data_IF_136275701545
#
_entry.id   IF_136275701545
#
_cell.length_a   1.000
_cell.length_b   1.000
_cell.length_c   1.000
_cell.angle_alpha   90.00
_cell.angle_beta   90.00
_cell.angle_gamma   90.00
#
_symmetry.space_group_name_H-M   'P 1'
#
loop_
_entity.id
_entity.type
_entity.pdbx_description
1 polymer ?
#
# COMPACT_ATOMS: atom_id res chain seq x y z
N UNK A 1 17.00 14.06 30.46
CA UNK A 1 17.51 14.75 29.29
C UNK A 1 16.10 15.96 28.63
N UNK A 2 16.21 17.04 29.01
CA UNK A 2 15.77 18.80 29.10
C UNK A 2 13.88 18.48 28.96
N UNK A 3 13.78 19.03 29.28
CA UNK A 3 12.11 18.80 29.78
C UNK A 3 11.41 18.45 28.18
N UNK A 4 10.42 17.26 28.51
CA UNK A 4 9.66 16.79 27.19
C UNK A 4 10.48 15.42 26.41
N UNK A 5 9.41 14.67 26.92
CA UNK A 5 9.24 13.12 26.50
C UNK A 5 10.71 12.94 25.03
N UNK A 6 11.22 12.10 25.35
CA UNK A 6 12.57 12.08 24.38
C UNK A 6 11.57 11.40 22.53
N UNK A 7 10.76 12.12 22.05
CA UNK A 7 10.63 11.90 20.42
C UNK A 7 10.89 12.62 19.72
N UNK A 8 11.49 13.75 19.56
CA UNK A 8 12.75 14.39 18.75
C UNK A 8 14.06 14.66 19.17
N UNK A 9 14.63 14.74 17.70
CA UNK A 9 15.62 15.29 18.18
C UNK A 9 15.90 16.62 19.06
N UNK A 10 17.51 16.87 19.47
CA UNK A 10 17.20 17.80 20.29
C UNK A 10 17.83 19.04 19.63
N UNK A 11 17.76 20.55 19.93
CA UNK A 11 18.95 21.31 19.20
C UNK A 11 20.34 21.61 20.55
N UNK A 12 20.24 20.55 21.27
CA UNK A 12 21.20 20.53 22.07
C UNK A 12 21.90 18.80 21.52
N UNK A 13 23.41 18.79 20.68
CA UNK A 13 23.82 17.75 19.97
C UNK A 13 24.06 16.21 20.49
N UNK A 14 23.34 16.24 21.96
CA UNK A 14 23.70 15.05 23.15
C UNK A 14 22.90 14.11 23.31
N UNK A 15 21.37 14.51 22.58
CA UNK A 15 20.46 13.48 22.14
C UNK A 15 20.59 12.60 20.94
N UNK A 16 20.53 11.58 20.93
CA UNK A 16 20.33 10.12 20.34
C UNK A 16 19.14 9.88 20.18
N UNK A 17 18.38 9.32 19.06
CA UNK A 17 17.44 8.73 19.06
C UNK A 17 17.16 7.56 19.33
N UNK A 18 16.46 6.83 20.24
CA UNK A 18 16.70 5.38 20.74
C UNK A 18 16.90 4.50 19.84
N UNK A 19 16.06 4.87 19.05
CA UNK A 19 15.42 3.79 17.54
C UNK A 19 16.71 3.72 16.59
N UNK A 20 17.60 5.03 17.04
CA UNK A 20 18.48 4.93 15.54
C UNK A 20 19.55 3.41 16.65
N UNK A 21 19.76 4.61 17.40
CA UNK A 21 21.25 3.63 18.44
C UNK A 21 20.78 2.23 18.47
N UNK A 22 19.69 1.52 18.75
CA UNK A 22 19.57 0.20 18.70
C UNK A 22 19.41 -0.02 17.03
N UNK A 23 19.50 0.94 15.98
CA UNK A 23 20.10 0.26 14.48
C UNK A 23 21.39 0.51 14.42
N UNK A 24 22.12 1.42 14.80
CA UNK A 24 23.73 1.60 15.06
C UNK A 24 24.36 0.43 15.39
N UNK A 25 23.87 -0.24 16.53
CA UNK A 25 24.16 -2.16 16.87
C UNK A 25 26.07 -2.00 16.97
N UNK A 26 26.37 -1.13 17.88
CA UNK A 26 27.98 -0.72 17.84
C UNK A 26 28.67 -0.74 16.62
N UNK A 27 28.01 0.11 15.74
CA UNK A 27 28.47 0.47 13.94
C UNK A 27 28.58 -0.66 13.55
N UNK A 28 27.68 -1.46 13.53
CA UNK A 28 27.61 -2.65 12.34
C UNK A 28 26.31 -2.05 11.34
N UNK A 29 25.66 -1.40 12.03
CA UNK A 29 24.48 -0.61 10.99
C UNK A 29 23.60 -1.75 10.38
N UNK A 30 22.95 -3.00 11.65
CA UNK A 30 22.67 -4.28 11.06
C UNK A 30 21.18 -4.12 11.86
N UNK A 31 20.63 -3.34 12.53
CA UNK A 31 19.75 -3.44 13.33
C UNK A 31 19.87 -4.35 14.61
N UNK A 32 20.80 -5.45 14.87
CA UNK A 32 20.55 -6.00 15.90
C UNK A 32 20.26 -5.69 17.17
N UNK A 33 20.34 -4.80 17.79
CA UNK A 33 19.58 -4.40 18.96
C UNK A 33 18.22 -3.92 18.94
N UNK A 34 17.77 -3.57 17.45
CA UNK A 34 16.40 -3.14 17.41
C UNK A 34 15.03 -4.04 17.91
N UNK A 35 14.26 -3.49 18.14
CA UNK A 35 12.58 -4.06 18.96
C UNK A 35 12.39 -4.82 17.61
N UNK A 36 11.31 -5.78 17.80
CA UNK A 36 10.74 -6.76 16.83
C UNK A 36 10.06 -5.58 16.19
N UNK A 37 9.13 -4.77 16.69
CA UNK A 37 8.52 -3.88 15.92
C UNK A 37 9.01 -3.22 15.57
N UNK A 38 10.27 -2.23 15.73
CA UNK A 38 11.19 -1.75 14.87
C UNK A 38 12.13 -2.47 13.43
N UNK A 39 12.05 -3.67 13.36
CA UNK A 39 12.37 -4.31 12.47
C UNK A 39 11.62 -4.81 12.02
N UNK A 40 9.90 -5.31 11.86
CA UNK A 40 9.22 -4.90 11.16
C UNK A 40 8.77 -3.75 10.22
N UNK A 41 8.68 -2.93 11.01
CA UNK A 41 8.63 -1.20 10.37
C UNK A 41 9.48 -1.32 9.16
N UNK A 42 11.01 -1.86 9.19
CA UNK A 42 11.73 -1.69 9.08
C UNK A 42 11.52 -2.38 7.89
N UNK A 43 11.48 -3.59 8.04
CA UNK A 43 11.10 -4.50 6.39
C UNK A 43 10.12 -4.04 5.66
N UNK A 44 8.93 -3.42 6.28
CA UNK A 44 7.84 -3.11 5.67
C UNK A 44 8.10 -1.88 4.73
N UNK A 45 8.69 -0.69 5.33
CA UNK A 45 9.81 0.51 3.97
C UNK A 45 10.37 0.05 3.08
N UNK A 46 11.47 -1.01 3.79
CA UNK A 46 12.71 -1.49 2.62
C UNK A 46 12.05 -2.11 1.29
N UNK A 47 10.84 -2.73 1.39
CA UNK A 47 9.89 -3.40 0.43
C UNK A 47 8.89 -2.46 -0.35
N UNK A 48 8.75 -1.40 0.68
CA UNK A 48 7.90 -0.25 -0.01
C UNK A 48 8.54 0.08 -0.32
N UNK A 49 9.65 1.14 -0.56
CA UNK A 49 10.72 1.48 -1.12
C UNK A 49 11.39 1.25 -2.34
N UNK A 50 11.93 -0.27 -1.95
CA UNK A 50 12.46 -0.65 -2.59
C UNK A 50 11.69 -0.69 -4.32
N UNK A 51 10.18 -1.57 -4.16
CA UNK A 51 8.93 -1.32 -4.59
C UNK A 51 8.77 -0.10 -5.42
N UNK A 52 9.51 0.84 -5.04
CA UNK A 52 8.61 2.20 -5.65
C UNK A 52 10.26 2.72 -6.52
N UNK A 53 11.03 2.39 -6.69
CA UNK A 53 12.10 2.49 -6.94
C UNK A 53 11.84 1.85 -8.28
N UNK A 54 11.53 0.41 -8.15
CA UNK A 54 11.58 -0.14 -9.94
C UNK A 54 10.32 -0.33 -10.89
N UNK A 55 9.51 0.36 -10.11
CA UNK A 55 8.04 0.71 -10.60
C UNK A 55 7.55 1.76 -11.31
N UNK A 56 7.51 1.60 -12.80
CA UNK A 56 7.02 2.65 -13.95
C UNK A 56 6.13 2.99 -13.30
N UNK A 57 4.23 2.48 -13.07
CA UNK A 57 3.62 2.69 -13.05
C UNK A 57 3.02 3.63 -11.83
N UNK A 58 4.02 3.73 -10.83
CA UNK A 58 4.42 4.52 -9.51
C UNK A 58 4.29 6.39 -10.08
N UNK A 59 5.40 6.73 -10.97
CA UNK A 59 6.05 7.40 -11.30
C UNK A 59 4.66 8.23 -13.04
N UNK A 60 3.43 7.01 -13.79
CA UNK A 60 3.25 7.56 -14.79
C UNK A 60 1.70 8.19 -14.37
N UNK A 61 0.93 7.47 -14.85
CA UNK A 61 -0.29 7.82 -14.75
C UNK A 61 -1.03 7.97 -13.23
N UNK A 62 -2.15 8.47 -12.97
CA UNK A 62 -2.81 8.14 -11.24
C UNK A 62 -4.13 8.48 -11.98
N UNK A 63 -5.04 7.92 -11.42
CA UNK A 63 -6.60 8.08 -11.41
C UNK A 63 -6.76 7.85 -9.66
N UNK A 64 -7.66 8.80 -8.79
CA UNK A 64 -8.60 8.18 -7.86
C UNK A 64 -9.69 7.01 -8.42
N UNK A 65 -10.11 6.25 -7.28
CA UNK A 65 -11.21 5.76 -7.50
C UNK A 65 -12.06 5.69 -5.98
N UNK A 66 -11.42 6.23 -5.50
CA UNK A 66 -12.09 6.58 -3.82
C UNK A 66 -13.43 6.86 -3.62
N UNK A 67 -13.55 8.22 -4.66
CA UNK A 67 -15.33 8.70 -4.62
C UNK A 67 -16.05 7.88 -5.09
N UNK A 68 -15.40 7.04 -6.18
CA UNK A 68 -16.60 6.33 -6.90
C UNK A 68 -16.85 5.75 -6.15
N UNK A 69 -15.98 4.81 -5.29
CA UNK A 69 -16.22 3.64 -4.57
C UNK A 69 -17.25 3.61 -3.28
N UNK A 70 -17.25 5.09 -3.07
CA UNK A 70 -18.07 5.55 -1.97
C UNK A 70 -19.31 5.03 -1.88
N UNK A 71 -19.53 5.59 -3.35
CA UNK A 71 -20.94 5.67 -4.06
C UNK A 71 -21.61 4.36 -4.56
N UNK A 72 -20.71 3.55 -4.95
CA UNK A 72 -21.14 2.64 -5.85
C UNK A 72 -20.94 0.93 -5.35
N UNK A 73 -19.72 0.99 -4.18
CA UNK A 73 -19.31 -0.42 -3.16
C UNK A 73 -19.52 -0.27 -2.22
N UNK A 74 -20.53 -1.34 -1.69
CA UNK A 74 -21.02 -1.20 -0.43
C UNK A 74 -19.76 -1.94 0.09
N UNK A 75 -19.84 -1.59 1.91
CA UNK A 75 -18.97 -1.64 2.90
C UNK A 75 -17.87 -0.91 2.21
N UNK A 76 -17.47 -0.13 1.43
CA UNK A 76 -16.53 0.77 1.34
C UNK A 76 -16.81 2.05 1.87
N UNK A 77 -15.53 2.96 2.71
CA UNK A 77 -15.88 3.70 3.57
C UNK A 77 -15.25 4.67 3.50
N UNK A 78 -15.33 6.12 4.19
CA UNK A 78 -14.32 7.15 4.16
C UNK A 78 -13.16 7.08 5.05
N UNK A 79 -13.14 5.96 5.75
CA UNK A 79 -11.57 4.96 6.17
C UNK A 79 -10.25 4.03 5.33
N UNK A 80 -11.43 3.96 4.17
CA UNK A 80 -10.37 3.67 3.35
C UNK A 80 -10.18 4.78 1.82
N UNK A 81 -8.77 4.18 1.31
CA UNK A 81 -8.47 5.32 0.08
C UNK A 81 -8.17 4.18 -0.85
N UNK A 82 -8.39 4.00 -2.04
CA UNK A 82 -8.17 3.17 -3.32
C UNK A 82 -7.73 4.27 -4.42
N UNK A 83 -6.77 4.09 -5.31
CA UNK A 83 -6.11 4.62 -6.19
C UNK A 83 -5.70 3.59 -6.79
N UNK A 84 -5.46 3.75 -8.99
CA UNK A 84 -4.80 3.23 -9.79
C UNK A 84 -3.82 3.76 -10.51
N UNK A 85 -3.09 3.33 -10.50
CA UNK A 85 -1.75 4.26 -11.19
C UNK A 85 -0.51 3.01 -11.92
N UNK A 86 -0.69 3.44 -13.51
CA UNK A 86 -0.25 2.55 -14.30
C UNK A 86 0.76 3.62 -15.49
N UNK A 87 1.29 2.36 -16.12
CA UNK A 87 2.57 2.43 -17.26
C UNK A 87 1.58 1.64 -18.05
N UNK A 88 2.66 2.02 -19.54
CA UNK A 88 2.35 0.63 -20.55
C UNK A 88 2.48 -0.37 -20.14
N UNK A 89 3.57 -0.84 -19.49
CA UNK A 89 3.92 -2.00 -18.73
C UNK A 89 3.48 -2.57 -17.70
N UNK A 90 2.92 -1.67 -16.75
CA UNK A 90 2.35 -1.95 -15.79
C UNK A 90 1.27 -1.35 -14.95
N UNK A 91 0.23 -1.86 -14.35
CA UNK A 91 -1.09 -1.98 -14.07
C UNK A 91 -1.36 -2.01 -12.32
N UNK A 92 -1.86 -1.09 -11.04
CA UNK A 92 -1.09 -1.02 -9.95
C UNK A 92 -2.51 -0.57 -9.52
N UNK A 93 -3.29 -1.42 -8.43
CA UNK A 93 -4.09 -1.25 -7.86
C UNK A 93 -4.02 -0.55 -6.27
N UNK A 94 -3.77 0.19 -6.04
CA UNK A 94 -3.77 0.53 -4.35
C UNK A 94 -4.79 0.54 -3.39
N UNK A 95 -4.50 0.24 -2.06
CA UNK A 95 -5.72 0.08 -1.76
C UNK A 95 -5.29 0.71 -0.08
N UNK A 96 -5.66 1.53 0.69
CA UNK A 96 -5.14 1.73 1.93
C UNK A 96 -6.55 2.08 3.24
N UNK A 97 -6.57 1.07 4.40
CA UNK A 97 -7.43 1.34 5.99
C UNK A 97 -6.26 1.97 6.29
N UNK A 98 -6.90 3.22 6.62
CA UNK A 98 -6.81 4.18 7.81
C UNK A 98 -7.35 3.76 9.27
N UNK A 99 -8.12 2.95 8.70
CA UNK A 99 -8.67 2.35 10.37
C UNK A 99 -7.88 1.61 11.40
N UNK A 100 -7.71 1.42 12.53
CA UNK A 100 -6.81 1.03 13.45
C UNK A 100 -7.50 -0.24 14.18
N UNK A 101 -8.71 0.14 14.12
CA UNK A 101 -9.45 -1.23 14.91
C UNK A 101 -10.15 -2.13 13.61
N UNK A 102 -11.00 -1.62 12.43
CA UNK A 102 -11.66 -2.43 12.49
C UNK A 102 -10.95 -2.56 10.94
N UNK A 103 -11.45 -3.83 10.47
CA UNK A 103 -11.07 -4.73 9.20
C UNK A 103 -12.51 -4.34 7.90
N UNK A 104 -12.07 -4.33 6.89
CA UNK A 104 -13.32 -3.95 5.94
C UNK A 104 -13.15 -5.31 4.53
N UNK A 105 -14.22 -5.27 4.39
CA UNK A 105 -14.63 -6.63 2.91
C UNK A 105 -15.68 -5.91 2.28
N UNK A 106 -14.99 -5.85 0.93
CA UNK A 106 -15.77 -4.87 -0.09
C UNK A 106 -15.38 -5.96 -2.18
N UNK A 107 -15.87 -5.59 -3.10
CA UNK A 107 -16.09 -5.63 -3.98
C UNK A 107 -15.33 -4.35 -4.46
N UNK A 108 -14.03 -4.22 -4.49
CA UNK A 108 -13.71 -2.78 -5.20
C UNK A 108 -13.78 -2.82 -6.70
N UNK A 109 -14.55 -1.50 -6.77
CA UNK A 109 -15.26 -1.65 -8.51
C UNK A 109 -14.03 -0.63 -9.53
N UNK A 110 -13.82 -0.96 -10.43
CA UNK A 110 -12.73 0.06 -11.67
C UNK A 110 -14.09 0.23 -12.73
N UNK A 111 -13.98 1.77 -12.35
CA UNK A 111 -15.02 2.00 -13.27
C UNK A 111 -15.03 2.07 -14.86
N UNK A 112 -15.52 2.44 -16.14
CA UNK A 112 -16.16 1.48 -17.46
C UNK A 112 -14.83 2.65 -18.07
N UNK A 113 -14.55 4.24 -17.50
CA UNK A 113 -13.78 4.73 -18.23
C UNK A 113 -11.88 4.36 -17.76
N UNK A 114 -11.93 4.27 -16.41
CA UNK A 114 -10.71 3.56 -16.24
C UNK A 114 -10.36 2.17 -16.75
N UNK A 115 -11.46 1.33 -16.84
CA UNK A 115 -10.57 0.18 -17.62
C UNK A 115 -10.46 0.08 -19.04
N UNK A 116 -10.83 1.31 -19.69
CA UNK A 116 -10.70 1.56 -21.05
C UNK A 116 -9.58 2.40 -20.86
N UNK A 117 -8.95 3.05 -20.38
CA UNK A 117 -7.77 3.94 -20.23
C UNK A 117 -6.30 2.45 -19.65
N UNK A 118 -6.94 1.42 -19.02
CA UNK A 118 -6.02 0.73 -18.71
C UNK A 118 -5.79 -0.65 -20.14
N UNK A 119 -7.11 -0.54 -20.96
CA UNK A 119 -7.02 -1.19 -22.31
C UNK A 119 -7.20 -2.90 -21.57
N UNK A 120 -8.23 -2.77 -20.63
CA UNK A 120 -8.32 -4.12 -20.01
C UNK A 120 -9.96 -4.36 -21.00
N UNK A 121 -9.82 -5.61 -21.18
CA UNK A 121 -10.52 -6.54 -21.69
C UNK A 121 -11.99 -7.05 -21.08
N UNK A 122 -13.02 -7.42 -21.20
CA UNK A 122 -13.98 -8.48 -20.81
C UNK A 122 -12.83 -9.76 -20.48
N UNK A 123 -13.00 -10.52 -19.15
CA UNK A 123 -12.29 -11.78 -19.06
C UNK A 123 -12.34 -11.17 -17.41
N UNK A 124 -11.33 -12.24 -16.98
CA UNK A 124 -10.51 -12.72 -15.73
C UNK A 124 -9.17 -12.46 -15.70
N UNK A 125 -8.71 -11.34 -14.45
CA UNK A 125 -6.80 -11.59 -14.64
C UNK A 125 -7.00 -11.74 -12.93
N UNK A 126 -5.79 -12.23 -12.58
CA UNK A 126 -5.37 -12.01 -11.30
C UNK A 126 -4.46 -10.69 -11.17
N UNK A 127 -4.82 -10.87 -9.51
CA UNK A 127 -4.20 -9.30 -8.80
C UNK A 127 -3.58 -9.88 -7.76
N UNK A 128 -2.18 -9.53 -7.45
CA UNK A 128 -1.34 -10.26 -6.58
C UNK A 128 -0.47 -8.78 -5.69
N UNK A 129 -0.45 -9.02 -4.44
CA UNK A 129 0.33 -8.19 -3.73
C UNK A 129 1.92 -7.77 -3.64
N UNK A 130 2.36 -6.80 -3.62
CA UNK A 130 3.84 -6.76 -4.24
C UNK A 130 4.54 -6.59 -3.00
N UNK A 131 4.16 -6.42 -1.79
CA UNK A 131 4.33 -5.58 -0.35
C UNK A 131 5.09 -7.25 0.25
N UNK A 132 4.31 -8.00 0.13
CA UNK A 132 4.57 -9.48 1.12
C UNK A 132 4.02 -10.63 -0.17
N UNK A 133 3.65 -10.78 -1.10
CA UNK A 133 3.38 -11.38 -1.99
C UNK A 133 2.45 -12.60 -1.11
N UNK A 134 1.42 -12.03 -0.15
CA UNK A 134 0.88 -12.81 0.45
C UNK A 134 -0.45 -12.59 0.28
N UNK A 135 -1.25 -12.12 -0.71
CA UNK A 135 -2.28 -11.42 -1.15
C UNK A 135 -2.83 -11.96 -2.62
N UNK A 136 -3.53 -12.77 -3.05
CA UNK A 136 -3.71 -12.68 -4.11
C UNK A 136 -5.74 -12.82 -4.43
N UNK A 137 -5.81 -11.78 -5.52
CA UNK A 137 -7.57 -12.17 -5.80
C UNK A 137 -7.85 -11.98 -7.16
N UNK A 138 -9.35 -12.31 -7.53
CA UNK A 138 -9.66 -12.06 -8.74
C UNK A 138 -10.09 -10.55 -9.11
N UNK A 139 -9.48 -9.98 -10.59
CA UNK A 139 -10.11 -8.77 -11.14
C UNK A 139 -11.22 -9.58 -11.94
N UNK A 140 -12.37 -9.42 -12.13
CA UNK A 140 -13.34 -9.67 -13.22
C UNK A 140 -14.07 -8.33 -14.12
N UNK A 141 -13.74 -8.39 -14.91
CA UNK A 141 -13.80 -7.09 -16.07
C UNK A 141 -15.35 -7.83 -17.22
N UNK A 142 -16.53 -7.02 -16.64
CA UNK A 142 -17.60 -7.72 -16.86
C UNK A 142 -18.57 -6.30 -17.55
N UNK A 143 -18.47 -6.08 -19.05
CA UNK A 143 -19.69 -4.96 -19.52
C UNK A 143 -18.31 -3.84 -19.10
N UNK A 144 -17.11 -3.86 -19.41
CA UNK A 144 -16.15 -3.06 -19.09
C UNK A 144 -15.97 -2.60 -18.20
N UNK A 145 -16.82 -2.68 -16.76
CA UNK A 145 -16.85 -2.68 -15.36
C UNK A 145 -15.97 -3.67 -14.78
N UNK A 146 -14.86 -3.19 -13.87
CA UNK A 146 -13.71 -4.30 -13.47
C UNK A 146 -14.79 -4.45 -11.67
N UNK A 147 -14.52 -5.72 -11.17
CA UNK A 147 -14.77 -5.92 -9.51
C UNK A 147 -13.48 -6.75 -9.11
N UNK A 148 -13.27 -6.36 -8.03
CA UNK A 148 -12.22 -7.50 -7.48
C UNK A 148 -12.24 -7.07 -5.47
N UNK A 149 -12.49 -8.38 -5.21
CA UNK A 149 -12.30 -8.84 -3.74
C UNK A 149 -11.57 -8.27 -3.30
N UNK A 150 -11.41 -7.83 -2.05
CA UNK A 150 -10.58 -6.65 -1.20
C UNK A 150 -11.19 -6.93 0.12
N UNK A 151 -10.17 -8.14 0.94
CA UNK A 151 -10.66 -7.75 2.58
C UNK A 151 -9.07 -7.24 2.83
N UNK A 152 -9.12 -5.73 3.97
CA UNK A 152 -8.30 -5.61 4.51
C UNK A 152 -8.22 -5.02 6.02
N UNK A 153 -6.79 -5.45 6.42
CA UNK A 153 -6.80 -5.72 8.08
C UNK A 153 -7.04 -4.18 8.35
N UNK A 154 -6.58 -3.99 9.63
CA UNK A 154 -6.51 -2.57 10.10
C UNK A 154 -4.88 -2.28 9.98
N UNK A 155 -4.82 -1.01 9.70
CA UNK A 155 -3.45 0.06 9.12
C UNK A 155 -3.00 -0.89 8.13
N UNK A 156 -3.83 -1.71 7.26
CA UNK A 156 -3.29 -2.54 5.99
C UNK A 156 -3.29 -1.87 5.03
N UNK A 157 -2.37 -1.94 3.91
CA UNK A 157 -2.95 -1.52 2.41
C UNK A 157 -1.88 -3.06 1.55
N UNK A 158 -2.47 -2.35 0.38
CA UNK A 158 -1.84 -3.43 -0.86
C UNK A 158 -1.39 -2.38 -1.78
N UNK A 159 -0.17 -2.72 -2.63
CA UNK A 159 -0.02 -2.32 -4.03
C UNK A 159 -0.34 -3.79 -4.73
N UNK A 160 -1.65 -4.15 -5.34
CA UNK A 160 -2.55 -4.97 -6.20
C UNK A 160 -1.69 -4.53 -7.80
N UNK A 161 -0.83 -5.49 -7.82
CA UNK A 161 -0.64 -5.68 -9.64
C UNK A 161 -1.39 -6.45 -10.47
N UNK A 162 -2.19 -6.01 -11.51
CA UNK A 162 -2.94 -6.62 -12.18
C UNK A 162 -2.13 -7.31 -13.18
N UNK A 163 -2.14 -8.90 -13.69
CA UNK A 163 -1.42 -9.91 -14.05
C UNK A 163 -2.23 -10.26 -15.57
N UNK A 164 -2.65 -10.84 -16.72
CA UNK A 164 -2.93 -11.24 -17.07
C UNK A 164 -2.47 -12.53 -17.13
N UNK A 165 -3.66 -13.72 -16.95
CA UNK A 165 -3.89 -15.19 -17.13
C UNK A 165 -3.08 -15.63 -18.05
#
# INVERSE_FOLDING_TARGET
LGFGDPTRTSIFDYGSVPSLVRWVNNKQFDGGQSTPQELELRDFYKRLLNFTLNSEALASNYQDIHLYNIQNTEWYNDKVLSFVRWSDTEKLIIVANFNADNTYGFDLQLPEELVKKLQLEDGDYQVKDQLYNRYTSELVIKNGVGNVRVDIEPLESFILKINEL
#
